data_IF_486359076965
#
_entry.id   IF_486359076965
#
_cell.length_a   1.000
_cell.length_b   1.000
_cell.length_c   1.000
_cell.angle_alpha   90.00
_cell.angle_beta   90.00
_cell.angle_gamma   90.00
#
_symmetry.space_group_name_H-M   'P 1'
#
loop_
_entity.id
_entity.type
_entity.pdbx_description
1 polymer ?
#
# COMPACT_ATOMS: atom_id res chain seq x y z
N UNK A 1 -30.97 66.30 7.30
CA UNK A 1 -30.91 65.06 7.22
C UNK A 1 -29.61 64.38 6.55
N UNK A 2 -29.30 63.72 7.34
CA UNK A 2 -27.77 63.09 6.92
C UNK A 2 -27.96 61.76 6.79
N UNK A 3 -27.80 61.13 5.67
CA UNK A 3 -28.13 59.63 5.28
C UNK A 3 -26.85 58.85 5.58
N UNK A 4 -26.18 58.10 6.86
CA UNK A 4 -25.07 57.57 6.47
C UNK A 4 -25.44 56.10 5.18
N UNK A 5 -24.70 56.04 4.52
CA UNK A 5 -24.74 54.45 4.06
C UNK A 5 -23.25 53.79 4.44
N UNK A 6 -23.65 52.66 5.47
CA UNK A 6 -23.27 51.64 6.18
C UNK A 6 -22.93 50.94 4.66
N UNK A 7 -21.46 50.80 4.29
CA UNK A 7 -20.74 49.64 3.41
C UNK A 7 -20.70 48.34 4.70
N UNK A 8 -21.04 47.19 4.41
CA UNK A 8 -20.83 45.88 4.40
C UNK A 8 -20.29 45.67 3.55
N UNK A 9 -18.86 44.74 4.63
CA UNK A 9 -17.49 44.12 2.79
C UNK A 9 -18.13 43.07 3.68
N UNK A 10 -18.82 42.25 2.38
CA UNK A 10 -19.05 40.67 2.56
C UNK A 10 -17.59 39.85 2.41
N UNK A 11 -17.26 39.72 3.35
CA UNK A 11 -15.42 38.54 3.00
C UNK A 11 -15.79 37.52 2.53
N UNK A 12 -16.22 37.26 1.09
CA UNK A 12 -16.24 35.84 0.67
C UNK A 12 -14.91 34.86 0.95
N UNK A 13 -15.09 34.13 2.03
CA UNK A 13 -13.72 33.14 2.42
C UNK A 13 -13.96 31.74 1.22
N UNK A 14 -13.13 31.94 0.44
CA UNK A 14 -13.25 30.75 -0.67
C UNK A 14 -12.60 29.30 0.68
N UNK A 15 -13.23 28.88 0.38
CA UNK A 15 -12.59 27.39 0.91
C UNK A 15 -12.34 26.35 0.23
N UNK A 16 -11.36 26.38 -0.15
CA UNK A 16 -10.56 25.14 -1.00
C UNK A 16 -10.72 24.21 -0.30
N UNK A 17 -11.90 23.66 -1.09
CA UNK A 17 -11.95 21.83 -0.97
C UNK A 17 -10.36 21.22 -1.38
N UNK A 18 -9.97 20.41 -0.37
CA UNK A 18 -8.55 19.64 -0.83
C UNK A 18 -9.98 18.47 -0.91
N UNK A 19 -9.99 18.32 -2.48
CA UNK A 19 -10.17 17.02 -3.36
C UNK A 19 -9.12 15.80 -2.46
N UNK A 20 -10.10 15.69 -1.65
CA UNK A 20 -9.07 13.70 -1.47
C UNK A 20 -9.13 12.75 -2.46
N UNK A 21 -7.64 12.88 -3.22
CA UNK A 21 -7.98 11.89 -4.34
C UNK A 21 -7.77 10.60 -4.29
N UNK A 22 -8.43 9.95 -2.81
CA UNK A 22 -8.47 8.63 -2.58
C UNK A 22 -9.13 7.76 -3.81
N UNK A 23 -9.60 8.41 -5.07
CA UNK A 23 -9.66 7.17 -5.85
C UNK A 23 -9.47 6.75 -7.00
N UNK A 24 -8.05 7.41 -7.33
CA UNK A 24 -6.57 7.17 -8.51
C UNK A 24 -5.75 6.22 -8.00
N UNK A 25 -5.67 5.59 -6.60
CA UNK A 25 -4.88 3.83 -6.25
C UNK A 25 -6.11 3.00 -6.53
N UNK A 26 -5.95 1.82 -6.88
CA UNK A 26 -7.06 1.20 -6.73
C UNK A 26 -6.37 -0.38 -6.35
N UNK A 27 -6.73 -0.66 -5.31
CA UNK A 27 -5.58 -2.09 -4.90
C UNK A 27 -6.89 -3.59 -5.50
N UNK A 28 -6.01 -4.39 -5.83
CA UNK A 28 -6.99 -5.89 -6.12
C UNK A 28 -5.91 -6.79 -6.53
N UNK A 29 -6.60 -7.97 -6.13
CA UNK A 29 -5.97 -9.33 -5.78
C UNK A 29 -4.89 -9.69 -4.84
N UNK A 30 -5.22 -8.58 -3.26
CA UNK A 30 -4.88 -8.87 -2.20
C UNK A 30 -4.94 -9.94 -1.69
N UNK A 31 -3.77 -10.45 -1.41
CA UNK A 31 -3.84 -11.82 -0.01
C UNK A 31 -2.42 -11.60 0.59
N UNK A 32 -2.35 -12.27 1.91
CA UNK A 32 -1.29 -12.33 3.08
C UNK A 32 -0.70 -13.81 3.08
N UNK A 33 0.38 -14.73 3.58
CA UNK A 33 0.58 -15.80 3.89
C UNK A 33 1.29 -16.29 4.76
N UNK A 34 1.87 -16.97 5.30
CA UNK A 34 3.00 -16.85 6.26
C UNK A 34 3.39 -18.54 5.54
N UNK A 35 4.98 -18.63 6.14
CA UNK A 35 5.58 -20.12 5.95
C UNK A 35 5.05 -21.14 6.95
N UNK A 36 3.92 -20.99 7.51
CA UNK A 36 3.21 -22.13 8.48
C UNK A 36 2.61 -21.56 9.73
N UNK A 37 1.94 -22.23 10.05
CA UNK A 37 0.69 -21.76 11.63
C UNK A 37 1.58 -20.71 12.95
N UNK A 38 3.01 -21.65 12.82
CA UNK A 38 3.87 -21.12 13.66
C UNK A 38 4.52 -20.14 13.57
N UNK A 39 4.70 -19.55 11.80
CA UNK A 39 5.66 -18.53 11.68
C UNK A 39 5.42 -17.03 12.57
N UNK A 40 6.19 -16.29 12.51
CA UNK A 40 6.50 -15.31 13.44
C UNK A 40 6.41 -14.19 12.45
N UNK A 41 6.46 -14.38 10.79
CA UNK A 41 6.48 -13.25 10.09
C UNK A 41 5.64 -13.70 8.66
N UNK A 42 5.23 -13.15 7.92
CA UNK A 42 4.36 -13.13 6.69
C UNK A 42 4.68 -12.00 5.76
N UNK A 43 3.61 -12.23 4.46
CA UNK A 43 3.76 -11.29 3.89
C UNK A 43 2.21 -10.97 2.87
N UNK A 44 2.69 -9.84 2.36
CA UNK A 44 1.44 -9.77 1.49
C UNK A 44 1.27 -9.01 0.48
N UNK A 45 0.71 -9.87 -1.11
CA UNK A 45 1.00 -9.80 -2.32
C UNK A 45 -0.66 -8.99 -3.01
N UNK A 46 -0.54 -7.95 -4.14
CA UNK A 46 -1.48 -7.34 -4.33
C UNK A 46 -1.11 -6.98 -5.63
N UNK A 47 -1.91 -6.00 -6.69
CA UNK A 47 -2.05 -5.49 -7.84
C UNK A 47 -2.05 -3.92 -7.39
N UNK A 48 -1.62 -3.36 -7.60
CA UNK A 48 -1.18 -1.57 -7.49
C UNK A 48 -1.86 -0.91 -8.68
N UNK A 49 -3.01 0.06 -8.83
CA UNK A 49 -3.50 0.50 -10.30
C UNK A 49 -3.35 2.02 -9.99
N UNK A 50 -2.44 2.96 -10.69
CA UNK A 50 -2.59 3.80 -10.61
C UNK A 50 -3.40 4.63 -12.05
N UNK A 51 -4.30 4.94 -11.44
CA UNK A 51 -5.49 5.86 -12.85
C UNK A 51 -5.22 6.80 -12.83
N UNK A 52 -4.31 7.82 -12.21
CA UNK A 52 -3.58 8.75 -12.33
C UNK A 52 -3.10 9.20 -13.70
N UNK A 53 -2.72 10.61 -14.23
CA UNK A 53 -2.01 10.94 -15.34
C UNK A 53 -0.06 11.61 -14.63
N UNK A 54 -0.30 11.50 -13.10
CA UNK A 54 1.07 11.33 -12.59
C UNK A 54 1.65 9.94 -11.66
N UNK A 55 2.70 9.65 -12.21
CA UNK A 55 3.52 8.77 -11.12
C UNK A 55 3.03 8.85 -10.06
N UNK A 56 2.79 7.91 -9.06
CA UNK A 56 3.10 7.97 -7.44
C UNK A 56 3.99 7.19 -6.65
N UNK A 57 3.95 6.91 -5.74
CA UNK A 57 5.72 6.15 -4.97
C UNK A 57 4.68 5.52 -4.00
N UNK A 58 4.57 4.34 -3.57
CA UNK A 58 4.36 3.90 -2.38
C UNK A 58 5.32 3.86 -1.50
N UNK A 59 5.76 4.80 -0.24
CA UNK A 59 6.67 4.91 0.31
C UNK A 59 6.41 4.17 1.90
N UNK A 60 5.19 3.88 2.28
CA UNK A 60 5.64 3.09 3.54
C UNK A 60 4.20 2.15 3.76
N UNK A 61 4.08 1.46 4.63
CA UNK A 61 2.95 -0.22 4.90
C UNK A 61 2.60 0.41 6.24
N UNK A 62 1.92 0.06 6.82
CA UNK A 62 1.53 0.14 8.14
C UNK A 62 -0.11 -1.19 8.35
N UNK A 63 0.51 -2.14 9.38
CA UNK A 63 -0.91 -2.88 9.97
C UNK A 63 -0.23 -3.45 11.72
N UNK A 64 -1.47 -3.35 12.64
CA UNK A 64 -1.47 -3.81 13.89
C UNK A 64 -1.50 -5.26 14.18
N UNK A 65 -1.26 -6.04 12.54
CA UNK A 65 -1.15 -7.77 13.00
C UNK A 65 0.32 -7.92 13.09
N UNK A 66 1.21 -7.07 13.15
CA UNK A 66 2.31 -7.42 13.06
C UNK A 66 3.32 -6.54 14.59
N UNK A 67 4.54 -6.38 14.71
CA UNK A 67 5.14 -5.59 15.38
C UNK A 67 6.14 -4.53 14.51
N UNK A 68 5.89 -5.00 13.17
CA UNK A 68 6.50 -4.11 12.30
C UNK A 68 6.24 -4.96 10.72
N UNK A 69 5.80 -3.80 9.97
CA UNK A 69 5.60 -4.08 8.66
C UNK A 69 6.40 -3.19 7.22
N UNK A 70 6.97 -3.76 6.49
CA UNK A 70 8.06 -3.06 5.87
C UNK A 70 7.67 -3.19 4.15
N UNK A 71 8.22 -2.58 3.35
CA UNK A 71 7.94 -3.07 2.03
C UNK A 71 9.96 -3.68 1.56
N UNK A 72 9.65 -4.93 1.52
CA UNK A 72 10.82 -5.41 0.77
C UNK A 72 11.07 -6.07 -0.63
N UNK A 73 12.17 -6.39 -0.82
CA UNK A 73 12.45 -7.15 -2.23
C UNK A 73 13.17 -8.19 -2.28
N UNK A 74 13.66 -9.36 -3.10
CA UNK A 74 14.25 -10.36 -3.51
C UNK A 74 15.51 -9.43 -4.10
N UNK A 75 16.85 -9.90 -3.84
CA UNK A 75 17.70 -9.43 -4.57
C UNK A 75 18.86 -10.47 -4.67
N UNK A 76 19.43 -10.83 -5.48
CA UNK A 76 20.08 -11.78 -6.23
C UNK A 76 21.54 -11.27 -6.21
N UNK A 77 22.66 -11.78 -5.68
CA UNK A 77 23.88 -11.41 -5.91
C UNK A 77 24.79 -12.28 -6.78
N UNK A 78 26.01 -11.71 -6.43
CA UNK A 78 26.56 -12.35 -7.89
C UNK A 78 27.50 -13.62 -8.16
N UNK A 79 27.02 -14.38 -6.64
CA UNK A 79 26.92 -15.95 -6.00
C UNK A 79 25.68 -16.20 -6.54
N UNK A 80 25.11 -16.32 -6.71
CA UNK A 80 23.50 -16.69 -7.04
C UNK A 80 22.48 -16.97 -5.68
N UNK A 81 23.09 -15.89 -4.87
CA UNK A 81 22.29 -16.06 -3.16
C UNK A 81 21.62 -15.06 -3.39
N UNK A 82 19.98 -15.47 -2.56
CA UNK A 82 18.80 -14.45 -2.52
C UNK A 82 18.93 -14.04 -1.38
N UNK A 83 19.23 -12.75 -1.22
CA UNK A 83 18.55 -12.26 0.06
C UNK A 83 17.69 -11.23 -0.04
N UNK A 84 16.39 -11.19 1.10
CA UNK A 84 15.65 -10.44 1.55
C UNK A 84 15.90 -8.78 1.79
N UNK A 85 15.68 -7.72 1.22
CA UNK A 85 16.34 -6.71 1.71
C UNK A 85 14.62 -5.41 2.01
N UNK A 86 14.81 -4.62 2.54
CA UNK A 86 14.35 -3.66 2.77
C UNK A 86 14.47 -2.61 1.53
N UNK A 87 12.58 -2.05 1.41
CA UNK A 87 12.91 -0.88 0.15
C UNK A 87 12.69 0.60 0.78
N UNK A 88 13.97 1.25 1.25
CA UNK A 88 13.95 2.45 1.73
C UNK A 88 13.30 3.97 0.82
N UNK A 89 13.47 3.75 -0.14
CA UNK A 89 13.04 4.61 -1.28
C UNK A 89 11.98 4.92 -1.82
N UNK A 90 11.18 3.36 -1.60
CA UNK A 90 9.97 3.39 -1.58
C UNK A 90 9.85 2.82 -2.99
N UNK A 91 8.26 2.26 -3.76
CA UNK A 91 8.45 1.52 -5.18
C UNK A 91 7.27 2.66 -5.87
N UNK A 92 8.14 3.00 -6.97
CA UNK A 92 7.27 3.82 -8.20
C UNK A 92 5.98 2.93 -8.65
N UNK A 93 5.03 3.72 -9.02
CA UNK A 93 3.79 3.04 -9.46
C UNK A 93 3.36 4.23 -10.32
N UNK A 94 4.06 3.94 -12.40
CA UNK A 94 3.83 5.11 -12.95
C UNK A 94 2.15 5.49 -13.30
N UNK A 95 2.17 6.19 -13.73
CA UNK A 95 1.10 7.13 -14.45
C UNK A 95 0.22 6.34 -15.48
N UNK A 96 -1.03 5.90 -15.05
CA UNK A 96 -2.10 4.91 -16.00
C UNK A 96 -1.36 3.48 -15.97
N UNK A 97 -0.91 2.77 -14.92
CA UNK A 97 -0.06 1.40 -14.83
C UNK A 97 -0.33 0.85 -13.47
N UNK A 98 -0.27 -0.24 -13.62
CA UNK A 98 -0.08 -1.38 -12.79
C UNK A 98 0.89 -1.77 -12.72
N UNK A 99 1.33 -2.16 -11.15
CA UNK A 99 2.53 -2.81 -10.26
C UNK A 99 2.05 -3.72 -9.26
N UNK A 100 3.21 -4.86 -9.59
CA UNK A 100 2.33 -6.10 -8.80
C UNK A 100 3.49 -6.35 -8.25
N UNK A 101 3.02 -6.12 -6.67
CA UNK A 101 3.65 -6.79 -5.45
C UNK A 101 3.58 -8.38 -5.79
N UNK A 102 4.64 -9.32 -5.68
CA UNK A 102 4.89 -10.64 -6.37
C UNK A 102 5.77 -11.58 -5.24
N UNK A 103 5.63 -13.01 -5.60
CA UNK A 103 6.49 -13.47 -4.48
C UNK A 103 7.68 -13.49 -5.13
N UNK A 104 8.93 -13.67 -4.31
CA UNK A 104 10.22 -13.36 -5.09
C UNK A 104 10.49 -12.03 -6.25
N UNK A 105 9.49 -11.68 -5.46
CA UNK A 105 10.12 -9.89 -6.11
C UNK A 105 9.55 -8.81 -4.68
N UNK A 106 8.81 -7.43 -5.15
CA UNK A 106 8.74 -6.95 -4.35
C UNK A 106 7.37 -7.48 -3.59
N UNK A 107 7.42 -6.92 -2.18
CA UNK A 107 6.22 -7.55 -1.61
C UNK A 107 6.50 -6.73 0.12
N UNK A 108 4.84 -6.85 0.33
CA UNK A 108 4.78 -6.44 1.84
C UNK A 108 5.30 -7.14 3.03
N UNK A 109 6.28 -7.21 4.00
CA UNK A 109 6.54 -7.86 5.14
C UNK A 109 6.33 -8.01 6.55
N UNK A 110 5.51 -8.82 7.22
CA UNK A 110 5.43 -8.60 8.21
C UNK A 110 5.98 -9.63 9.21
N UNK A 111 6.78 -8.72 10.22
CA UNK A 111 7.28 -9.22 11.41
C UNK A 111 6.88 -9.18 12.62
N UNK A 112 7.19 -9.88 13.19
CA UNK A 112 6.49 -10.06 14.96
C UNK A 112 5.25 -10.27 14.82
N UNK A 113 4.57 -11.11 14.05
CA UNK A 113 3.00 -11.44 13.96
C UNK A 113 2.76 -11.72 15.62
N UNK A 114 1.54 -10.72 15.69
CA UNK A 114 0.70 -10.90 17.03
C UNK A 114 0.31 -12.01 17.26
N UNK A 115 -0.48 -12.39 15.83
CA UNK A 115 -1.82 -13.67 15.68
C UNK A 115 -0.78 -14.22 14.70
N UNK A 116 -1.47 -15.84 14.68
CA UNK A 116 -0.85 -16.34 13.75
C UNK A 116 -2.07 -16.25 12.23
N UNK A 117 -1.32 -16.61 11.12
CA UNK A 117 -1.85 -16.04 9.65
C UNK A 117 -3.21 -17.50 9.26
N UNK A 118 -4.17 -17.49 9.42
CA UNK A 118 -5.85 -18.33 9.28
C UNK A 118 -5.91 -18.14 8.05
N UNK A 119 -5.87 -19.21 6.96
CA UNK A 119 -6.85 -19.55 5.69
C UNK A 119 -8.64 -18.17 6.41
N UNK A 120 -8.31 -17.38 5.87
CA UNK A 120 -10.13 -16.10 5.85
C UNK A 120 -9.81 -15.18 6.24
N UNK A 121 -9.12 -15.24 7.34
CA UNK A 121 -8.73 -14.06 8.26
C UNK A 121 -8.28 -12.92 7.44
N UNK A 122 -9.16 -11.68 7.52
CA UNK A 122 -8.76 -10.26 6.87
C UNK A 122 -7.82 -9.64 8.16
N UNK A 123 -7.11 -8.73 7.33
CA UNK A 123 -5.93 -8.05 8.09
C UNK A 123 -6.22 -6.75 7.60
N UNK A 124 -5.78 -6.17 8.39
CA UNK A 124 -6.50 -4.16 7.87
C UNK A 124 -5.16 -3.78 7.57
N UNK A 125 -4.59 -3.44 6.39
CA UNK A 125 -3.43 -2.37 5.96
C UNK A 125 -3.62 -1.23 5.45
N UNK A 126 -2.76 -0.15 6.15
CA UNK A 126 -2.77 1.03 5.59
C UNK A 126 -1.58 1.27 4.62
N UNK A 127 -1.79 1.80 3.42
CA UNK A 127 -0.43 1.93 2.47
C UNK A 127 -0.76 3.14 2.37
N UNK A 128 0.48 3.90 2.59
CA UNK A 128 1.27 5.37 2.31
C UNK A 128 1.67 5.60 1.20
N UNK A 129 1.50 6.63 0.28
CA UNK A 129 1.51 6.91 -1.43
C UNK A 129 2.19 8.08 -1.06
N UNK A 130 3.20 8.79 -1.63
CA UNK A 130 3.68 9.92 -1.89
C UNK A 130 2.59 10.82 -2.07
N UNK A 131 1.87 10.88 -2.92
CA UNK A 131 0.59 11.77 -3.69
C UNK A 131 -0.60 11.51 -2.99
N UNK A 132 -1.23 10.48 -3.43
CA UNK A 132 -2.17 9.60 -3.08
C UNK A 132 -2.56 9.36 -1.57
N UNK A 133 -1.57 10.03 -0.71
CA UNK A 133 -1.79 9.63 0.71
C UNK A 133 -2.28 8.50 0.87
N UNK A 134 -2.93 7.96 2.55
CA UNK A 134 -3.51 7.39 3.07
C UNK A 134 -4.50 6.01 1.97
N UNK A 135 -4.34 4.87 1.99
CA UNK A 135 -5.17 3.83 0.96
C UNK A 135 -5.23 2.73 2.11
N UNK A 136 -6.23 2.46 2.67
CA UNK A 136 -6.64 1.26 3.39
C UNK A 136 -7.32 0.27 2.73
N UNK A 137 -6.28 -0.92 2.80
CA UNK A 137 -7.17 -2.27 2.27
C UNK A 137 -6.97 -3.56 3.23
N UNK A 138 -7.90 -3.84 3.24
CA UNK A 138 -8.09 -5.47 4.29
C UNK A 138 -7.80 -6.44 2.64
N UNK A 139 -6.52 -7.32 3.67
CA UNK A 139 -6.22 -8.23 3.06
C UNK A 139 -6.59 -9.43 3.28
N UNK A 140 -7.04 -10.41 2.24
CA UNK A 140 -7.48 -11.97 3.03
C UNK A 140 -6.09 -12.71 3.16
N UNK A 141 -5.80 -13.33 4.30
CA UNK A 141 -5.13 -14.44 4.57
C UNK A 141 -5.59 -15.70 3.79
N UNK A 142 -4.52 -16.22 2.43
CA UNK A 142 -4.86 -17.19 1.74
C UNK A 142 -3.38 -18.21 1.98
N UNK A 143 -3.36 -19.23 2.58
CA UNK A 143 -2.11 -19.90 2.77
C UNK A 143 -2.23 -21.10 1.50
N UNK A 144 -2.80 -21.36 1.30
CA UNK A 144 -2.84 -22.16 -0.32
C UNK A 144 -3.18 -22.24 -1.54
N UNK A 145 -2.64 -20.62 -1.26
CA UNK A 145 -3.09 -19.56 -3.01
C UNK A 145 -1.51 -19.94 -3.58
N UNK A 146 -1.50 -20.85 -4.93
CA UNK A 146 -0.85 -21.38 -5.66
C UNK A 146 -0.88 -19.66 -6.46
N UNK A 147 0.54 -19.27 -6.67
CA UNK A 147 0.72 -18.49 -7.75
C UNK A 147 0.82 -19.14 -8.96
N UNK A 148 0.24 -19.21 -9.94
CA UNK A 148 0.48 -20.13 -11.14
C UNK A 148 1.73 -19.40 -11.97
N UNK A 149 3.08 -19.70 -11.60
CA UNK A 149 3.68 -19.49 -12.66
C UNK A 149 3.67 -19.16 -14.14
N UNK A 150 3.73 -17.50 -14.87
CA UNK A 150 3.52 -17.79 -15.70
C UNK A 150 5.01 -17.54 -16.48
N UNK A 151 4.71 -18.57 -16.71
CA UNK A 151 6.33 -18.80 -17.63
C UNK A 151 5.98 -17.98 -19.28
N UNK A 152 7.19 -17.15 -19.33
CA UNK A 152 6.92 -16.56 -20.55
C UNK A 152 8.17 -17.11 -21.41
#
# INVERSE_FOLDING_TARGET
>A
MKIKFFITAFSSFLALSSFLSAGQIVISDAYARSAGPLAKAGAAYMKIMNHSDESDRLIGVQSDIAKKTELHTHLKDDNGVIRMVRIDEGIEIGSMKEHRLVRGGQHIMFMGLKEAFKTGKIIPVTLFFEIAGEVGVEIVVDQDRNEKKHSH
#
